data_IF_704917399901
#
_entry.id   IF_704917399901
#
_cell.length_a   1.000
_cell.length_b   1.000
_cell.length_c   1.000
_cell.angle_alpha   90.00
_cell.angle_beta   90.00
_cell.angle_gamma   90.00
#
_symmetry.space_group_name_H-M   'P 1'
#
loop_
_entity.id
_entity.type
_entity.pdbx_description
1 polymer ?
#
# COMPACT_ATOMS: atom_id res chain seq x y z
N UNK A 1 -0.58 2.38 -15.49
CA UNK A 1 0.16 3.83 -15.13
C UNK A 1 -0.53 4.49 -14.11
N UNK A 2 0.03 5.41 -12.85
CA UNK A 2 -0.98 6.52 -12.08
C UNK A 2 -1.39 7.58 -12.59
N UNK A 3 -2.42 7.92 -12.49
CA UNK A 3 -3.22 9.22 -13.27
C UNK A 3 -4.53 9.68 -12.13
N UNK A 4 -4.04 10.98 -12.26
CA UNK A 4 -5.41 12.02 -11.20
C UNK A 4 -6.01 11.00 -9.70
N UNK A 5 -4.30 10.84 -9.21
CA UNK A 5 -4.31 10.77 -7.64
C UNK A 5 -4.08 11.91 -6.95
N UNK A 6 -5.36 11.94 -6.28
CA UNK A 6 -5.01 12.64 -5.06
C UNK A 6 -5.18 12.64 -3.48
N UNK A 7 -3.83 12.63 -2.91
CA UNK A 7 -4.15 11.94 -1.72
C UNK A 7 -3.11 12.48 -0.46
N UNK A 8 -3.49 11.94 0.78
CA UNK A 8 -3.15 12.96 1.83
C UNK A 8 -2.80 11.21 2.59
N UNK A 9 -1.28 11.86 3.42
CA UNK A 9 -0.80 11.14 4.51
C UNK A 9 -0.24 12.03 5.18
N UNK A 10 -1.31 11.91 6.73
CA UNK A 10 -1.49 12.43 7.82
C UNK A 10 -0.92 11.79 9.10
N UNK A 11 0.14 12.11 10.01
CA UNK A 11 1.32 11.57 10.84
C UNK A 11 0.15 10.56 11.75
N UNK A 12 0.54 9.83 11.95
CA UNK A 12 -0.34 8.70 12.90
C UNK A 12 -0.88 7.89 11.79
N UNK A 13 -1.22 8.09 10.56
CA UNK A 13 -1.54 7.27 9.88
C UNK A 13 -1.01 5.88 9.57
N UNK A 14 -1.89 4.79 9.18
CA UNK A 14 -1.50 3.52 9.11
C UNK A 14 -2.08 3.04 7.75
N UNK A 15 -1.28 3.04 6.44
CA UNK A 15 -2.27 2.37 5.50
C UNK A 15 -1.72 1.68 4.94
N UNK A 16 -2.35 0.39 4.40
CA UNK A 16 -1.91 -0.60 3.55
C UNK A 16 -2.44 -0.21 2.36
N UNK A 17 -1.39 -0.69 1.19
CA UNK A 17 -2.02 -0.31 -0.34
C UNK A 17 -2.00 -1.40 -1.05
N UNK A 18 -3.48 -2.17 -1.39
CA UNK A 18 -3.75 -2.95 -2.15
C UNK A 18 -3.46 -3.06 -3.66
N UNK A 19 -3.81 -3.81 -4.60
CA UNK A 19 -3.81 -3.98 -6.23
C UNK A 19 -2.95 -5.09 -6.76
N UNK A 20 -3.63 -5.12 -7.92
CA UNK A 20 -3.08 -5.83 -8.70
C UNK A 20 -1.71 -5.65 -9.18
N UNK A 21 -0.65 -7.11 -9.25
CA UNK A 21 1.24 -6.25 -9.83
C UNK A 21 0.33 -5.75 -10.94
N UNK A 22 1.72 -4.75 -10.69
CA UNK A 22 1.88 -3.66 -11.89
C UNK A 22 0.62 -2.51 -12.22
N UNK A 23 0.26 -2.44 -11.50
CA UNK A 23 -0.60 -1.23 -10.58
C UNK A 23 -0.45 -0.16 -10.66
N UNK A 24 1.46 -0.20 -10.29
CA UNK A 24 2.07 0.95 -9.94
C UNK A 24 1.93 1.26 -8.25
N UNK A 25 1.78 0.05 -7.15
CA UNK A 25 1.91 0.44 -5.99
C UNK A 25 3.57 0.78 -5.85
N UNK A 26 4.36 -0.04 -5.96
CA UNK A 26 6.11 0.54 -5.56
C UNK A 26 5.94 2.00 -6.41
N UNK A 27 5.12 1.94 -7.56
CA UNK A 27 5.93 3.27 -7.66
C UNK A 27 5.35 4.60 -7.11
N UNK A 28 3.71 4.20 -6.64
CA UNK A 28 3.36 5.16 -5.69
C UNK A 28 4.03 5.40 -4.26
N UNK A 29 4.51 4.34 -3.67
CA UNK A 29 5.83 4.46 -2.33
C UNK A 29 7.04 5.25 -2.79
N UNK A 30 7.14 4.79 -4.26
CA UNK A 30 8.47 5.90 -4.23
C UNK A 30 8.16 7.29 -4.88
N UNK A 31 7.37 7.42 -5.58
CA UNK A 31 6.94 9.29 -4.96
C UNK A 31 6.95 9.81 -3.77
N UNK A 32 5.73 8.98 -3.20
CA UNK A 32 5.78 9.47 -2.07
C UNK A 32 7.06 9.65 -1.19
N UNK A 33 7.88 8.59 -1.34
CA UNK A 33 9.35 9.10 -1.08
C UNK A 33 10.43 9.92 -1.52
N UNK A 34 10.03 10.74 -2.17
CA UNK A 34 11.12 11.34 -3.31
C UNK A 34 11.84 10.71 -4.23
N UNK A 35 11.72 10.10 -4.36
CA UNK A 35 12.70 8.75 -5.59
C UNK A 35 12.40 8.79 -6.73
N UNK A 36 11.18 9.24 -7.14
CA UNK A 36 10.75 8.98 -8.34
C UNK A 36 9.83 10.69 -8.41
N UNK A 37 10.39 11.45 -9.52
CA UNK A 37 9.02 13.38 -9.64
C UNK A 37 7.81 12.16 -10.43
N UNK A 38 6.69 12.98 -10.18
CA UNK A 38 5.95 12.61 -11.16
C UNK A 38 5.89 13.65 -12.59
N UNK A 39 5.33 12.48 -13.49
CA UNK A 39 5.03 13.64 -14.84
C UNK A 39 4.52 14.72 -15.23
N UNK A 40 3.10 14.78 -14.10
CA UNK A 40 2.16 15.73 -13.71
C UNK A 40 2.06 15.94 -12.52
N UNK A 41 1.66 17.45 -12.34
CA UNK A 41 1.27 17.44 -11.07
C UNK A 41 2.56 17.63 -9.68
N UNK A 42 2.11 17.79 -8.12
CA UNK A 42 3.05 17.72 -7.44
C UNK A 42 2.76 16.93 -5.94
N UNK A 43 4.16 16.32 -5.33
CA UNK A 43 4.04 15.80 -4.58
C UNK A 43 4.75 16.49 -2.97
N UNK A 44 3.68 17.42 -2.03
CA UNK A 44 4.46 17.90 -1.38
C UNK A 44 4.79 16.99 -0.22
N UNK A 45 6.07 18.01 0.16
CA UNK A 45 6.63 17.05 2.12
C UNK A 45 6.36 17.84 2.85
N UNK A 46 6.50 17.58 4.06
CA UNK A 46 6.67 18.55 5.01
C UNK A 46 8.56 18.61 5.27
N UNK A 47 8.67 19.97 5.26
CA UNK A 47 10.33 20.19 5.05
C UNK A 47 11.19 19.53 6.30
N UNK A 48 12.13 18.63 6.49
CA UNK A 48 12.95 17.60 7.10
C UNK A 48 12.22 16.18 7.79
N UNK A 49 11.03 16.01 7.05
CA UNK A 49 10.30 15.08 7.35
C UNK A 49 11.50 14.01 7.26
N UNK A 50 11.36 13.30 8.17
CA UNK A 50 12.59 11.78 8.87
C UNK A 50 11.33 10.87 8.34
N UNK A 51 11.67 10.43 6.78
CA UNK A 51 11.25 8.74 6.31
C UNK A 51 12.30 7.85 5.77
N UNK A 52 12.04 6.98 5.81
CA UNK A 52 12.24 5.57 5.40
C UNK A 52 11.48 4.52 4.45
N UNK A 53 11.92 4.38 3.43
CA UNK A 53 11.97 3.46 2.51
C UNK A 53 12.25 2.09 2.79
N UNK A 54 12.17 0.65 2.56
CA UNK A 54 12.31 -0.27 2.44
C UNK A 54 11.29 -0.73 0.85
N UNK A 55 12.47 -1.24 0.08
CA UNK A 55 11.86 -1.48 -1.34
C UNK A 55 12.49 -3.01 -1.61
N UNK A 56 11.73 -3.33 -2.51
CA UNK A 56 12.28 -4.56 -2.74
C UNK A 56 13.71 -5.31 -2.67
N UNK A 57 14.76 -4.01 -2.92
CA UNK A 57 16.39 -4.09 -2.54
C UNK A 57 16.49 -4.06 -1.24
N UNK A 58 17.26 -5.01 -0.70
CA UNK A 58 17.43 -4.42 0.81
C UNK A 58 18.30 -2.70 1.40
N UNK A 59 18.59 -3.05 0.40
CA UNK A 59 20.06 -1.54 0.50
C UNK A 59 20.86 -1.71 1.25
N UNK A 60 21.42 -2.82 1.75
CA UNK A 60 22.51 -3.27 2.36
C UNK A 60 24.09 -3.09 1.52
N UNK A 61 24.93 -2.76 2.22
CA UNK A 61 26.16 -2.70 1.70
C UNK A 61 27.06 -4.49 1.37
N UNK A 62 26.99 -5.12 0.90
CA UNK A 62 27.41 -5.94 0.67
C UNK A 62 29.15 -6.68 1.44
N UNK A 63 30.03 -5.39 1.37
CA UNK A 63 31.14 -5.15 2.17
C UNK A 63 31.32 -4.74 3.65
N UNK A 64 29.86 -5.29 3.94
CA UNK A 64 29.85 -4.67 5.74
C UNK A 64 29.99 -6.17 6.49
N UNK A 65 29.25 -5.87 7.60
CA UNK A 65 29.45 -7.08 8.42
C UNK A 65 27.68 -6.19 8.97
N UNK A 66 26.76 -7.38 9.65
CA UNK A 66 25.95 -7.29 10.45
C UNK A 66 25.48 -6.35 11.05
N UNK A 67 26.90 -6.09 12.37
CA UNK A 67 27.54 -4.79 13.03
C UNK A 67 27.17 -4.01 12.40
N UNK A 68 28.28 -3.82 11.08
CA UNK A 68 28.21 -2.21 10.38
C UNK A 68 27.07 -1.41 10.28
N UNK A 69 25.92 -2.72 9.74
CA UNK A 69 24.54 -2.39 9.43
C UNK A 69 23.84 -1.98 10.36
N UNK A 70 23.99 -2.50 11.63
CA UNK A 70 22.78 -2.33 12.61
C UNK A 70 23.68 -1.57 13.69
N UNK A 71 24.76 -1.53 14.20
CA UNK A 71 25.07 -0.44 15.41
C UNK A 71 26.32 0.79 14.77
N UNK A 72 26.67 0.60 13.59
CA UNK A 72 26.99 1.48 13.01
C UNK A 72 28.60 1.75 13.73
N UNK A 73 28.87 3.09 14.27
CA UNK A 73 30.06 3.32 14.95
C UNK A 73 29.70 3.45 16.42
N UNK A 74 28.36 3.38 17.00
CA UNK A 74 28.26 3.02 18.68
C UNK A 74 28.72 2.26 19.21
N UNK A 75 29.04 2.27 20.50
CA UNK A 75 30.27 1.80 21.42
C UNK A 75 29.28 0.22 21.69
N UNK A 76 29.70 -0.85 21.93
CA UNK A 76 29.21 -1.92 22.16
C UNK A 76 28.15 -1.60 23.70
N UNK A 77 28.84 -1.01 24.53
CA UNK A 77 27.99 -0.79 26.02
C UNK A 77 26.92 0.02 25.32
N UNK A 78 26.70 1.18 24.73
CA UNK A 78 25.65 2.12 24.39
C UNK A 78 24.52 1.37 23.84
N UNK A 79 24.71 0.38 22.37
CA UNK A 79 23.31 -0.93 22.18
C UNK A 79 22.69 -1.78 23.04
N UNK A 80 24.28 -1.82 23.68
CA UNK A 80 23.89 -3.18 24.44
C UNK A 80 22.64 -2.82 25.82
N UNK A 81 22.68 -1.66 26.44
CA UNK A 81 21.91 -1.23 27.00
C UNK A 81 20.22 -0.76 26.54
N UNK A 82 20.35 -0.65 25.30
CA UNK A 82 19.28 -0.21 24.87
C UNK A 82 17.96 -1.51 24.78
N UNK A 83 17.02 -1.05 25.72
CA UNK A 83 15.89 -2.41 25.60
C UNK A 83 15.08 -2.07 23.82
N UNK A 84 14.92 -0.97 23.43
CA UNK A 84 14.43 -1.00 21.88
C UNK A 84 15.57 -2.20 21.04
N UNK A 85 16.70 -1.78 20.76
CA UNK A 85 17.83 -2.50 20.41
C UNK A 85 17.56 -4.31 20.94
N UNK A 86 17.92 -4.41 22.01
CA UNK A 86 17.69 -6.10 21.98
C UNK A 86 16.27 -6.54 21.80
N UNK A 87 15.48 -5.42 21.78
CA UNK A 87 14.33 -6.21 21.25
C UNK A 87 14.11 -6.01 20.05
N UNK A 88 14.83 -5.53 18.83
CA UNK A 88 14.89 -5.80 17.55
C UNK A 88 15.53 -7.05 17.62
N UNK A 89 16.95 -7.16 18.31
CA UNK A 89 17.61 -8.40 18.15
C UNK A 89 17.12 -9.57 18.03
N UNK A 90 15.79 -9.75 19.42
CA UNK A 90 15.38 -10.75 19.91
C UNK A 90 14.71 -11.27 18.64
N UNK A 91 13.71 -10.28 18.19
CA UNK A 91 12.41 -10.66 17.48
C UNK A 91 12.67 -10.94 15.90
N UNK A 92 13.51 -10.33 15.26
CA UNK A 92 14.10 -10.17 13.56
C UNK A 92 15.32 -11.25 13.51
N UNK A 93 16.46 -11.11 14.47
CA UNK A 93 17.83 -11.59 14.51
C UNK A 93 18.27 -12.97 15.06
N UNK A 94 17.27 -13.30 16.10
CA UNK A 94 17.71 -14.56 16.90
C UNK A 94 18.31 -14.40 18.37
N UNK A 95 17.70 -13.55 19.03
CA UNK A 95 18.72 -12.68 19.91
C UNK A 95 19.77 -12.15 20.23
N UNK A 96 19.77 -10.88 20.92
CA UNK A 96 21.68 -11.10 21.14
C UNK A 96 22.65 -11.42 20.77
N UNK A 97 22.79 -12.54 20.74
CA UNK A 97 23.57 -13.85 20.58
C UNK A 97 23.41 -13.98 19.11
N UNK A 98 22.50 -13.71 18.10
CA UNK A 98 22.26 -13.65 16.42
C UNK A 98 22.32 -15.09 16.35
N UNK A 99 21.38 -15.94 17.19
CA UNK A 99 21.52 -17.23 16.86
C UNK A 99 21.55 -17.48 14.95
N UNK A 100 20.38 -17.19 14.64
CA UNK A 100 20.65 -17.17 13.29
C UNK A 100 21.64 -16.94 12.40
N UNK A 101 22.87 -16.08 12.68
CA UNK A 101 23.59 -15.69 12.11
C UNK A 101 25.39 -16.57 12.87
N UNK A 102 26.03 -17.55 11.29
CA UNK A 102 27.51 -17.71 11.84
C UNK A 102 28.71 -17.34 13.24
N UNK A 103 28.66 -16.15 12.58
CA UNK A 103 29.43 -15.30 13.58
C UNK A 103 28.78 -14.26 14.60
N UNK A 104 27.95 -14.32 14.49
CA UNK A 104 26.63 -13.14 15.00
C UNK A 104 26.84 -11.77 14.06
N UNK A 105 27.05 -10.89 15.08
CA UNK A 105 27.59 -9.65 14.58
C UNK A 105 28.57 -9.11 13.59
N UNK A 106 29.66 -10.00 13.50
CA UNK A 106 30.34 -10.10 12.52
C UNK A 106 30.47 -11.05 11.71
N UNK A 107 29.26 -11.12 11.41
CA UNK A 107 28.70 -11.94 10.00
C UNK A 107 29.39 -11.02 8.98
N UNK A 108 29.31 -11.38 7.73
CA UNK A 108 29.49 -10.42 6.79
C UNK A 108 28.00 -10.78 5.94
N UNK A 109 27.67 -9.27 5.40
CA UNK A 109 26.28 -9.02 4.40
C UNK A 109 26.30 -10.10 3.46
N UNK A 110 27.75 -10.37 2.84
CA UNK A 110 27.42 -10.73 1.12
C UNK A 110 26.87 -12.45 1.13
N UNK A 111 27.37 -12.97 2.05
CA UNK A 111 26.99 -14.27 2.02
C UNK A 111 25.53 -15.11 2.04
N UNK A 112 25.26 -13.89 3.26
CA UNK A 112 23.87 -13.99 3.93
C UNK A 112 22.37 -14.18 2.33
N UNK A 113 21.74 -15.26 2.99
CA UNK A 113 20.55 -15.58 2.32
C UNK A 113 19.24 -14.07 2.13
N UNK A 114 18.14 -14.33 1.41
CA UNK A 114 17.84 -13.31 1.36
C UNK A 114 16.81 -13.12 2.16
N UNK A 115 15.93 -13.79 3.09
CA UNK A 115 15.58 -13.69 4.11
C UNK A 115 16.72 -12.90 5.45
N UNK A 116 17.71 -13.74 5.33
CA UNK A 116 18.19 -12.82 6.43
C UNK A 116 18.66 -11.62 6.35
N UNK A 117 19.06 -11.43 4.94
CA UNK A 117 19.47 -9.87 4.35
C UNK A 117 18.34 -9.05 4.74
N UNK A 118 16.50 -9.28 4.34
CA UNK A 118 15.47 -9.19 4.50
C UNK A 118 15.49 -8.75 6.15
N UNK A 119 15.88 -9.32 6.80
CA UNK A 119 15.92 -9.08 8.64
C UNK A 119 16.92 -8.27 9.09
N UNK A 120 18.02 -8.06 8.75
CA UNK A 120 19.19 -7.04 9.31
C UNK A 120 18.79 -5.64 8.50
N UNK A 121 18.03 -5.50 7.14
CA UNK A 121 17.64 -4.32 7.06
C UNK A 121 16.56 -3.99 7.28
N UNK A 122 15.11 -5.04 8.08
CA UNK A 122 14.29 -4.66 8.64
C UNK A 122 14.74 -3.96 10.17
N UNK A 123 15.78 -4.87 10.57
CA UNK A 123 16.42 -4.15 11.94
C UNK A 123 16.86 -2.96 12.14
N UNK A 124 18.20 -2.54 10.86
CA UNK A 124 18.39 -1.58 10.67
C UNK A 124 17.53 -0.14 10.72
N UNK A 125 16.45 -0.53 9.42
CA UNK A 125 15.22 0.32 9.96
C UNK A 125 14.37 0.59 10.68
N UNK A 126 13.96 -0.11 12.02
CA UNK A 126 13.63 -0.22 12.90
C UNK A 126 14.52 0.61 14.04
N UNK A 127 15.27 -0.07 13.94
CA UNK A 127 16.64 1.08 15.21
C UNK A 127 16.82 2.35 14.50
N UNK A 128 16.62 2.85 13.33
CA UNK A 128 16.92 4.16 13.29
C UNK A 128 15.57 5.16 13.20
N UNK A 129 14.17 4.39 13.96
CA UNK A 129 13.20 4.55 13.86
C UNK A 129 12.71 5.81 13.55
N UNK A 130 12.77 6.24 12.38
CA UNK A 130 12.47 7.08 11.39
C UNK A 130 10.88 7.68 11.81
N UNK A 131 10.17 8.67 11.69
CA UNK A 131 8.73 9.39 11.65
C UNK A 131 7.65 8.59 10.60
N UNK A 132 8.50 8.91 9.63
CA UNK A 132 7.38 7.53 8.51
C UNK A 132 8.22 6.20 7.88
N UNK A 133 7.27 5.16 7.36
CA UNK A 133 8.06 4.16 7.40
C UNK A 133 7.18 4.03 6.17
N UNK A 134 8.15 3.48 4.69
CA UNK A 134 7.38 3.53 3.58
C UNK A 134 7.88 1.97 3.62
N UNK A 135 7.04 0.84 3.46
CA UNK A 135 7.44 -0.31 3.42
C UNK A 135 6.89 -1.10 1.95
N UNK A 136 7.87 -1.68 0.86
CA UNK A 136 7.34 -2.43 -0.26
C UNK A 136 7.52 -4.22 0.14
N UNK A 137 6.68 -5.25 0.41
CA UNK A 137 6.44 -6.41 0.92
C UNK A 137 7.93 -6.47 1.85
N UNK A 138 7.44 -6.10 3.05
CA UNK A 138 8.20 -6.33 4.04
C UNK A 138 8.40 -7.70 4.85
N UNK A 139 7.16 -7.93 4.73
CA UNK A 139 7.01 -9.78 4.74
C UNK A 139 7.82 -10.70 4.05
N UNK A 140 8.01 -10.85 2.87
CA UNK A 140 8.40 -11.47 1.83
C UNK A 140 10.20 -11.75 2.56
N UNK A 141 9.81 -13.42 2.92
CA UNK A 141 11.22 -13.67 2.94
C UNK A 141 11.01 -13.76 4.97
N UNK A 142 10.58 -13.31 5.10
CA UNK A 142 9.87 -13.44 6.93
C UNK A 142 9.34 -14.87 6.96
N UNK A 143 10.06 -15.86 8.49
CA UNK A 143 8.93 -16.67 9.02
C UNK A 143 7.83 -16.41 9.45
N UNK A 144 7.16 -17.12 9.69
CA UNK A 144 5.80 -16.92 9.87
C UNK A 144 6.31 -15.87 11.69
N UNK A 145 6.71 -16.61 12.74
CA UNK A 145 7.27 -15.97 13.87
C UNK A 145 8.00 -14.34 14.18
N UNK A 146 8.19 -14.43 12.47
CA UNK A 146 9.19 -12.77 12.17
C UNK A 146 8.22 -12.19 11.83
N UNK A 147 7.03 -12.42 10.98
CA UNK A 147 5.99 -12.06 10.75
C UNK A 147 5.10 -11.15 11.92
N UNK A 148 4.73 -12.27 12.69
CA UNK A 148 4.05 -12.05 13.97
C UNK A 148 4.79 -10.88 14.89
N UNK A 149 5.92 -11.04 15.19
CA UNK A 149 6.88 -10.31 15.99
C UNK A 149 6.91 -8.55 14.92
N UNK A 150 7.13 -8.71 13.88
CA UNK A 150 7.37 -7.46 13.21
C UNK A 150 5.50 -6.67 13.39
N UNK A 151 4.55 -7.67 12.73
CA UNK A 151 3.11 -6.71 12.98
C UNK A 151 3.17 -5.99 14.83
N UNK A 152 3.50 -7.44 15.36
CA UNK A 152 2.93 -6.68 16.91
C UNK A 152 3.99 -5.41 16.98
N UNK A 153 4.84 -5.46 16.67
CA UNK A 153 6.39 -4.25 17.09
C UNK A 153 5.63 -2.80 16.11
N UNK A 154 5.10 -3.20 15.08
CA UNK A 154 4.03 -2.28 14.21
C UNK A 154 3.33 -1.44 14.96
N UNK A 155 2.45 -2.64 15.21
CA UNK A 155 1.25 -2.12 15.88
C UNK A 155 1.79 -1.00 17.30
N UNK A 156 2.51 -1.51 18.17
CA UNK A 156 3.27 -0.30 19.17
C UNK A 156 3.69 0.61 19.04
N UNK A 157 3.96 0.83 17.48
CA UNK A 157 5.18 1.93 17.17
C UNK A 157 4.11 2.89 16.53
N UNK A 158 4.91 4.12 17.17
CA UNK A 158 3.19 5.49 16.94
C UNK A 158 3.58 6.77 15.70
N UNK A 159 4.79 5.97 14.78
CA UNK A 159 5.05 6.62 13.56
C UNK A 159 3.80 6.47 12.38
N UNK A 160 4.19 7.22 11.55
CA UNK A 160 3.20 6.90 9.92
C UNK A 160 4.24 5.65 9.19
N UNK A 161 2.52 4.89 8.66
CA UNK A 161 3.33 3.35 8.13
C UNK A 161 2.10 3.55 6.45
N UNK A 162 2.84 3.52 5.86
CA UNK A 162 2.50 3.20 4.40
C UNK A 162 3.16 1.69 4.37
N UNK A 163 1.98 0.48 3.89
CA UNK A 163 2.68 -0.81 3.53
C UNK A 163 1.97 -1.02 2.46
N UNK A 164 2.95 -1.56 1.79
CA UNK A 164 2.20 -2.27 0.44
C UNK A 164 2.62 -4.11 0.51
N UNK A 165 1.76 -5.02 0.81
CA UNK A 165 2.25 -6.33 0.94
C UNK A 165 0.94 -7.23 0.52
N UNK A 166 0.95 -8.28 0.13
CA UNK A 166 -0.19 -8.94 0.01
C UNK A 166 -0.25 -10.62 0.97
N UNK A 167 0.10 -9.76 2.17
CA UNK A 167 -0.19 -10.95 3.44
C UNK A 167 -1.15 -9.82 4.12
N UNK A 168 -2.58 -10.44 3.80
CA UNK A 168 -3.88 -10.21 4.30
C UNK A 168 -4.07 -9.60 5.83
N UNK A 169 -3.35 -11.13 6.86
CA UNK A 169 -3.37 -10.98 8.43
C UNK A 169 -2.24 -9.64 8.80
N UNK A 170 -1.62 -9.36 8.31
CA UNK A 170 -0.04 -8.73 8.71
C UNK A 170 -1.46 -7.00 8.34
N UNK A 171 -1.71 -7.06 7.43
CA UNK A 171 -2.79 -5.51 6.78
C UNK A 171 -3.80 -4.93 8.01
N UNK A 172 -4.66 -6.15 8.46
CA UNK A 172 -5.68 -6.49 9.29
C UNK A 172 -4.60 -6.32 10.74
N UNK A 173 -3.59 -6.23 10.62
CA UNK A 173 -3.05 -6.04 12.45
C UNK A 173 -2.21 -5.25 12.29
N UNK A 174 -2.03 -4.26 11.27
CA UNK A 174 -1.32 -2.94 11.34
C UNK A 174 -1.69 -1.34 10.87
N UNK A 175 -3.14 -1.97 9.91
CA UNK A 175 -2.88 -0.69 9.55
C UNK A 175 -4.67 -0.43 9.69
N UNK A 176 -4.87 1.11 9.81
CA UNK A 176 -6.24 1.60 9.86
C UNK A 176 -6.93 2.16 8.55
N UNK A 177 -6.32 1.79 7.48
CA UNK A 177 -7.11 2.62 6.39
C UNK A 177 -6.22 1.69 5.26
N UNK A 178 -6.84 1.60 4.15
CA UNK A 178 -6.90 0.52 3.07
C UNK A 178 -6.74 1.48 1.97
N UNK A 179 -5.45 1.65 1.01
CA UNK A 179 -5.26 2.53 -0.88
C UNK A 179 -5.67 1.26 -1.30
N UNK A 180 -6.82 1.23 -2.28
CA UNK A 180 -6.93 0.18 -3.25
C UNK A 180 -6.10 0.78 -4.51
N UNK A 181 -5.06 0.57 -5.42
CA UNK A 181 -4.29 1.13 -6.66
C UNK A 181 -5.18 0.37 -7.76
N UNK A 182 -6.31 0.75 -8.73
CA UNK A 182 -7.10 0.22 -9.77
C UNK A 182 -7.38 0.96 -10.67
N UNK A 183 -7.16 0.50 -12.25
CA UNK A 183 -7.43 1.23 -13.32
C UNK A 183 -6.34 2.51 -13.15
N UNK A 184 -5.30 2.75 -12.47
CA UNK A 184 -4.39 4.11 -12.36
C UNK A 184 -5.09 4.90 -11.17
N UNK A 185 -6.45 4.96 -10.87
CA UNK A 185 -6.22 5.64 -9.62
C UNK A 185 -6.11 5.01 -8.30
N UNK A 186 -6.28 5.50 -7.54
CA UNK A 186 -6.18 5.02 -5.98
C UNK A 186 -7.73 5.80 -4.94
N UNK A 187 -8.29 4.59 -4.54
CA UNK A 187 -9.27 4.42 -3.48
C UNK A 187 -9.01 4.51 -2.11
N UNK A 188 -9.84 5.34 -1.36
CA UNK A 188 -9.25 5.07 0.15
C UNK A 188 -10.74 4.13 0.82
N UNK A 189 -9.74 3.25 1.59
CA UNK A 189 -11.57 2.81 2.67
C UNK A 189 -10.86 2.77 3.55
N UNK A 190 -11.59 3.08 5.18
CA UNK A 190 -11.63 3.05 6.09
C UNK A 190 -11.29 1.53 6.80
N UNK A 191 -10.22 1.17 7.78
CA UNK A 191 -10.28 -0.21 8.23
C UNK A 191 -8.75 -0.96 7.75
N UNK A 192 -8.52 -2.13 8.07
CA UNK A 192 -7.52 -3.20 7.49
C UNK A 192 -8.13 -3.85 6.16
N UNK A 193 -8.00 -4.83 5.76
CA UNK A 193 -7.72 -5.69 4.57
C UNK A 193 -9.51 -6.05 4.71
N UNK A 194 -9.95 -6.86 6.09
CA UNK A 194 -11.01 -7.54 5.90
C UNK A 194 -11.98 -6.50 5.99
N UNK A 195 -12.26 -5.07 6.36
CA UNK A 195 -12.93 -3.88 6.22
C UNK A 195 -12.96 -3.37 4.78
N UNK A 196 -11.80 -3.56 3.81
CA UNK A 196 -11.92 -2.99 2.73
C UNK A 196 -12.89 -4.24 1.91
N UNK A 197 -12.22 -5.83 2.17
CA UNK A 197 -12.82 -6.14 1.14
C UNK A 197 -14.56 -6.09 1.34
N UNK A 198 -15.09 -5.94 2.35
CA UNK A 198 -16.46 -5.70 2.72
C UNK A 198 -17.25 -4.62 1.91
N UNK A 199 -16.23 -3.11 2.13
CA UNK A 199 -16.79 -1.98 1.53
C UNK A 199 -16.61 -1.95 0.11
N UNK A 200 -15.41 -2.84 -0.42
CA UNK A 200 -15.63 -2.84 -2.13
C UNK A 200 -16.95 -3.55 -2.70
N UNK A 201 -16.88 -4.70 -2.03
CA UNK A 201 -18.36 -5.78 -2.33
C UNK A 201 -19.64 -5.09 -2.28
N UNK A 202 -19.81 -4.04 -1.17
CA UNK A 202 -20.95 -3.72 -1.25
C UNK A 202 -20.77 -2.11 -2.19
N UNK A 203 -20.00 -2.04 -2.48
CA UNK A 203 -19.90 -0.49 -3.30
C UNK A 203 -20.02 -1.62 -4.79
N UNK A 204 -19.39 -2.38 -5.27
CA UNK A 204 -19.56 -3.32 -6.51
C UNK A 204 -21.13 -3.59 -6.41
N UNK A 205 -21.56 -4.09 -5.28
CA UNK A 205 -23.24 -4.24 -5.00
C UNK A 205 -24.07 -3.20 -5.62
N UNK A 206 -23.63 -2.17 -4.80
CA UNK A 206 -24.32 -1.11 -5.49
C UNK A 206 -24.43 -0.37 -6.61
N UNK A 207 -23.17 -0.42 -7.48
CA UNK A 207 -22.27 0.30 -8.53
C UNK A 207 -23.95 -0.76 -9.67
N UNK A 208 -23.50 -2.34 -9.68
CA UNK A 208 -24.42 -3.11 -10.43
C UNK A 208 -26.49 -2.56 -10.44
N UNK A 209 -26.52 -2.06 -8.68
CA UNK A 209 -27.65 -1.80 -9.00
C UNK A 209 -28.14 -0.63 -9.54
N UNK A 210 -27.49 0.49 -9.52
CA UNK A 210 -27.13 1.71 -10.35
C UNK A 210 -27.37 1.19 -11.29
N UNK A 211 -26.28 0.57 -12.58
CA UNK A 211 -26.54 0.48 -13.28
C UNK A 211 -27.49 -0.91 -14.31
N UNK A 212 -27.94 -1.07 -13.34
CA UNK A 212 -29.60 -1.81 -14.00
C UNK A 212 -30.61 -1.07 -14.18
N UNK A 213 -31.04 -0.29 -12.59
CA UNK A 213 -31.74 1.05 -12.81
C UNK A 213 -31.42 1.76 -14.18
N UNK A 214 -30.32 2.32 -14.67
CA UNK A 214 -29.80 3.16 -15.48
C UNK A 214 -29.97 2.34 -17.35
N UNK A 215 -29.62 0.96 -17.24
CA UNK A 215 -30.39 0.23 -18.67
C UNK A 215 -31.81 0.45 -18.13
N UNK A 216 -32.30 -0.13 -17.30
CA UNK A 216 -33.79 0.15 -17.35
C UNK A 216 -34.71 1.08 -17.96
N UNK A 217 -34.11 2.26 -17.28
CA UNK A 217 -34.68 3.74 -17.93
C UNK A 217 -33.95 3.89 -19.40
N UNK A 218 -32.78 3.44 -19.74
CA UNK A 218 -32.51 3.75 -21.32
C UNK A 218 -33.27 2.62 -22.25
N UNK A 219 -33.78 1.65 -22.06
CA UNK A 219 -34.65 0.45 -22.54
C UNK A 219 -35.97 1.52 -22.49
N UNK A 220 -36.78 1.69 -21.43
CA UNK A 220 -38.20 2.62 -21.79
C UNK A 220 -37.86 3.71 -22.70
N UNK A 221 -36.96 4.73 -22.84
CA UNK A 221 -37.00 5.69 -23.24
C UNK A 221 -36.34 5.28 -25.17
N UNK A 222 -35.47 4.35 -25.51
CA UNK A 222 -35.37 4.16 -26.58
C UNK A 222 -37.00 3.02 -26.98
N UNK A 223 -37.23 2.31 -26.31
CA UNK A 223 -38.58 2.13 -26.73
C UNK A 223 -39.70 2.94 -27.05
N UNK A 224 -39.77 4.14 -25.93
CA UNK A 224 -40.39 5.61 -26.51
C UNK A 224 -40.08 5.77 -27.63
N UNK A 225 -39.13 5.94 -28.01
CA UNK A 225 -38.12 7.04 -28.92
C UNK A 225 -38.52 6.12 -30.49
N UNK A 226 -38.66 4.51 -30.35
CA UNK A 226 -38.94 3.68 -31.75
C UNK A 226 -40.58 3.55 -31.95
N UNK A 227 -41.17 3.73 -30.96
CA UNK A 227 -42.78 4.05 -31.40
C UNK A 227 -42.97 5.53 -32.23
N UNK A 228 -43.19 5.80 -33.33
CA UNK A 228 -43.94 6.34 -33.92
C UNK A 228 -44.82 7.68 -33.07
N UNK A 229 -44.36 9.33 -33.30
CA UNK A 229 -45.09 10.06 -32.61
C UNK A 229 -47.04 9.62 -32.68
N UNK A 230 -47.41 10.13 -32.22
CA UNK A 230 -48.83 9.70 -32.45
C UNK A 230 -49.30 10.63 -33.36
N UNK A 231 -50.62 10.83 -34.34
CA UNK A 231 -50.56 11.77 -35.43
C UNK A 231 -51.08 12.66 -34.98
N UNK A 232 -49.89 14.00 -35.31
CA UNK A 232 -50.04 15.00 -35.00
C UNK A 232 -49.41 15.68 -33.70
N UNK A 233 -47.96 15.37 -33.61
CA UNK A 233 -47.07 15.83 -32.33
C UNK A 233 -45.68 15.44 -32.35
N UNK A 234 -45.12 16.17 -32.39
CA UNK A 234 -43.34 15.74 -32.71
C UNK A 234 -43.26 15.39 -30.97
N UNK A 235 -42.63 14.43 -31.14
CA UNK A 235 -41.32 14.44 -30.17
C UNK A 235 -41.00 15.10 -29.19
N UNK A 236 -41.02 15.42 -27.96
CA UNK A 236 -40.45 16.29 -27.04
C UNK A 236 -38.86 16.44 -27.12
N UNK A 237 -38.31 17.72 -27.64
CA UNK A 237 -36.56 17.82 -27.57
C UNK A 237 -36.25 17.29 -25.74
N UNK A 238 -36.52 17.06 -24.99
CA UNK A 238 -35.70 17.46 -23.73
C UNK A 238 -35.89 15.82 -23.39
N UNK A 239 -36.51 15.13 -24.03
CA UNK A 239 -36.53 13.68 -23.97
C UNK A 239 -35.78 12.81 -24.49
N UNK A 240 -35.67 13.67 -25.73
CA UNK A 240 -34.52 13.23 -26.58
C UNK A 240 -33.11 13.61 -26.15
N UNK A 241 -33.15 14.67 -25.68
CA UNK A 241 -31.95 14.93 -25.36
C UNK A 241 -31.46 14.50 -24.09
N UNK A 242 -32.75 13.84 -23.14
CA UNK A 242 -32.19 13.14 -21.54
C UNK A 242 -31.47 12.04 -22.30
N UNK A 243 -32.71 11.16 -22.91
CA UNK A 243 -32.12 9.80 -23.53
C UNK A 243 -30.96 9.75 -24.25
N UNK A 244 -30.42 10.80 -24.70
CA UNK A 244 -28.95 10.98 -25.69
C UNK A 244 -27.82 11.42 -24.74
N UNK A 245 -28.08 11.93 -23.54
CA UNK A 245 -27.41 12.20 -22.31
C UNK A 245 -26.71 10.71 -21.62
N UNK A 246 -28.13 9.90 -21.34
CA UNK A 246 -27.81 8.83 -20.60
C UNK A 246 -27.05 7.64 -21.16
N UNK A 247 -27.44 7.77 -23.02
CA UNK A 247 -26.29 7.46 -23.57
C UNK A 247 -24.68 7.63 -23.75
N UNK A 248 -24.62 9.40 -23.54
CA UNK A 248 -23.64 9.64 -23.48
C UNK A 248 -22.74 9.23 -22.14
N UNK A 249 -23.31 8.94 -20.94
CA UNK A 249 -22.85 8.28 -19.61
C UNK A 249 -22.93 7.07 -19.95
N UNK A 250 -22.19 6.48 -20.73
CA UNK A 250 -21.79 4.72 -20.50
C UNK A 250 -20.61 4.96 -19.52
N UNK A 251 -20.42 4.31 -18.57
CA UNK A 251 -19.47 3.78 -17.73
C UNK A 251 -18.47 2.88 -18.76
N UNK A 252 -17.27 2.76 -18.25
CA UNK A 252 -16.57 1.96 -18.87
C UNK A 252 -16.68 0.51 -18.64
N UNK A 253 -16.74 -0.36 -19.40
CA UNK A 253 -17.09 -1.62 -19.14
C UNK A 253 -16.09 -2.19 -18.27
N UNK A 254 -16.34 -3.05 -16.68
CA UNK A 254 -15.21 -3.52 -16.25
C UNK A 254 -14.51 -4.10 -17.05
N UNK A 255 -13.15 -3.76 -16.78
CA UNK A 255 -11.83 -4.99 -17.43
C UNK A 255 -11.95 -6.25 -16.97
N UNK A 256 -12.28 -6.92 -17.84
CA UNK A 256 -12.07 -8.57 -18.08
C UNK A 256 -11.19 -8.97 -17.04
N UNK A 257 -11.55 -9.36 -16.04
CA UNK A 257 -10.59 -10.43 -14.94
C UNK A 257 -10.08 -11.25 -15.87
N UNK A 258 -8.70 -11.64 -16.19
CA UNK A 258 -8.18 -12.76 -16.60
C UNK A 258 -8.38 -13.95 -15.55
#
# INVERSE_FOLDING_TARGET
MLHDVTLGVAEGDRIGVVGRNGDGKSTLLRLIAGFEEPDAGAVTRVTGLDLALIAQDDGLDPGRTVREELVGGRADHEWAADARFRAVLDGLLGGVGLSRFPKGLDTPIAPLSGGERRRVALGRLLLDAPRVLLLDEPTNHLDVEGVDWFARHLAAWRGTLVVVTHDRWFLDAVCTATWEVVGGGVERYDGGYAAYVLARAERERLAAVHEERRQGVLRKELAWLRRGPPARTSKPKFRIEAANALIADEPEPPGRAP
#
